data_IF_944668032379
#
_entry.id   IF_944668032379
#
_cell.length_a   1.000
_cell.length_b   1.000
_cell.length_c   1.000
_cell.angle_alpha   90.00
_cell.angle_beta   90.00
_cell.angle_gamma   90.00
#
_symmetry.space_group_name_H-M   'P 1'
#
loop_
_entity.id
_entity.type
_entity.pdbx_description
1 polymer ?
#
# COMPACT_ATOMS: atom_id res chain seq x y z
N UNK A 1 -9.91 25.12 16.88
CA UNK A 1 -9.92 25.79 15.45
C UNK A 1 -10.85 25.40 14.44
N UNK A 2 -11.54 25.91 13.87
CA UNK A 2 -12.55 25.77 12.83
C UNK A 2 -12.04 25.37 11.80
N UNK A 3 -12.04 23.99 11.47
CA UNK A 3 -11.63 23.45 9.80
C UNK A 3 -12.56 23.87 9.01
N UNK A 4 -11.96 24.58 7.90
CA UNK A 4 -12.58 24.74 7.11
C UNK A 4 -12.62 23.73 5.80
N UNK A 5 -13.17 22.97 6.02
CA UNK A 5 -13.73 21.93 5.04
C UNK A 5 -14.42 22.71 3.64
N UNK A 6 -13.70 23.05 2.44
CA UNK A 6 -14.06 23.82 1.34
C UNK A 6 -14.86 22.38 0.84
N UNK A 7 -15.88 22.30 1.18
CA UNK A 7 -16.71 21.39 -0.03
C UNK A 7 -15.64 20.69 -1.13
N UNK A 8 -16.33 18.96 -0.76
CA UNK A 8 -15.35 18.24 -1.40
C UNK A 8 -16.56 18.13 -2.70
N UNK A 9 -16.67 19.07 -3.75
CA UNK A 9 -17.46 18.56 -4.72
C UNK A 9 -17.07 17.61 -5.40
N UNK A 10 -17.99 16.25 -4.93
CA UNK A 10 -17.73 15.14 -5.90
C UNK A 10 -18.29 15.39 -7.21
N UNK A 11 -17.85 16.21 -8.50
CA UNK A 11 -18.32 15.81 -9.38
C UNK A 11 -17.73 14.63 -10.28
N UNK A 12 -18.33 14.54 -11.01
CA UNK A 12 -17.65 12.86 -11.70
C UNK A 12 -16.92 13.29 -12.33
N UNK A 13 -15.65 14.04 -11.79
CA UNK A 13 -14.67 13.88 -12.12
C UNK A 13 -13.72 12.58 -12.16
N UNK A 14 -12.49 12.28 -12.86
CA UNK A 14 -12.15 11.19 -12.76
C UNK A 14 -11.09 11.26 -11.38
N UNK A 15 -10.89 12.45 -10.81
CA UNK A 15 -9.94 12.40 -9.77
C UNK A 15 -10.97 13.42 -8.69
N UNK A 16 -10.34 13.43 -7.43
CA UNK A 16 -10.41 13.70 -6.43
C UNK A 16 -9.02 14.92 -6.02
N UNK A 17 -9.40 16.05 -6.01
CA UNK A 17 -8.46 17.09 -5.31
C UNK A 17 -8.60 17.71 -4.74
N UNK A 18 -7.16 17.12 -3.45
CA UNK A 18 -7.28 18.13 -2.18
C UNK A 18 -6.17 18.54 -2.07
N UNK A 19 -6.10 19.95 -1.30
CA UNK A 19 -5.10 20.23 -0.94
C UNK A 19 -5.01 20.64 0.85
N UNK A 20 -3.71 20.26 1.39
CA UNK A 20 -3.91 19.97 3.05
C UNK A 20 -2.42 20.56 2.90
N UNK A 21 -1.96 21.50 3.96
CA UNK A 21 -0.77 22.34 4.75
C UNK A 21 0.14 22.30 2.93
N UNK A 22 -0.30 23.23 1.92
CA UNK A 22 0.28 23.50 0.91
C UNK A 22 0.46 22.20 0.05
N UNK A 23 -0.09 20.91 0.09
CA UNK A 23 0.46 19.87 -0.30
C UNK A 23 -1.13 19.54 -1.49
N UNK A 24 -0.66 19.08 -2.87
CA UNK A 24 -1.96 18.73 -3.80
C UNK A 24 -2.12 17.59 -3.37
N UNK A 25 -3.08 17.07 -3.31
CA UNK A 25 -3.45 15.58 -3.05
C UNK A 25 -4.46 14.87 -4.60
N UNK A 26 -4.05 14.09 -5.44
CA UNK A 26 -4.60 14.16 -6.39
C UNK A 26 -5.00 12.53 -6.83
N UNK A 27 -6.15 12.02 -6.17
CA UNK A 27 -6.24 10.85 -6.36
C UNK A 27 -7.65 10.55 -6.88
N UNK A 28 -7.16 9.01 -8.15
CA UNK A 28 -8.25 8.85 -9.15
C UNK A 28 -9.46 8.33 -8.74
N UNK A 29 -10.62 8.25 -9.26
CA UNK A 29 -11.95 7.38 -8.89
C UNK A 29 -11.60 6.20 -7.89
N UNK A 30 -10.98 5.09 -9.12
CA UNK A 30 -10.52 3.84 -8.80
C UNK A 30 -9.98 3.73 -7.72
N UNK A 31 -8.95 4.11 -7.38
CA UNK A 31 -8.21 4.56 -6.26
C UNK A 31 -9.35 4.64 -4.80
N UNK A 32 -10.04 5.49 -4.49
CA UNK A 32 -10.80 6.05 -3.52
C UNK A 32 -12.13 4.66 -3.98
N UNK A 33 -12.54 4.19 -4.69
CA UNK A 33 -13.42 2.58 -4.79
C UNK A 33 -12.19 1.88 -4.17
N UNK A 34 -11.23 1.34 -4.14
CA UNK A 34 -10.43 0.55 -4.59
C UNK A 34 -10.12 0.64 -2.27
N UNK A 35 -9.38 1.63 -2.19
CA UNK A 35 -9.06 1.50 -0.90
C UNK A 35 -10.49 1.78 0.08
N UNK A 36 -11.76 1.75 -0.02
CA UNK A 36 -12.82 1.88 0.28
C UNK A 36 -12.77 0.84 1.17
N UNK A 37 -13.20 0.48 2.62
CA UNK A 37 -13.29 -1.01 3.19
C UNK A 37 -14.89 -0.23 3.71
N UNK A 38 -15.75 0.57 3.81
CA UNK A 38 -17.23 1.19 4.69
C UNK A 38 -17.52 2.62 4.31
N UNK A 39 -18.68 3.04 4.59
CA UNK A 39 -19.10 4.33 4.36
C UNK A 39 -18.13 5.25 5.37
N UNK A 40 -17.67 4.86 6.63
CA UNK A 40 -17.22 5.71 7.47
C UNK A 40 -15.51 6.24 7.55
N UNK A 41 -14.71 5.38 6.35
CA UNK A 41 -13.51 5.43 6.33
C UNK A 41 -13.09 6.32 5.32
N UNK A 42 -13.07 7.22 6.10
CA UNK A 42 -12.04 8.52 4.76
C UNK A 42 -10.50 8.30 4.08
N UNK A 43 -10.46 7.98 3.03
CA UNK A 43 -9.84 7.34 2.37
C UNK A 43 -8.64 8.34 2.63
N UNK A 44 -9.23 9.61 1.70
CA UNK A 44 -7.99 10.62 2.06
C UNK A 44 -7.26 11.55 3.16
N UNK A 45 -8.09 11.13 3.94
CA UNK A 45 -7.09 11.84 5.29
C UNK A 45 -6.48 11.02 5.78
N UNK A 46 -7.02 9.30 6.01
CA UNK A 46 -5.79 8.16 5.74
C UNK A 46 -4.33 7.86 4.76
N UNK A 47 -4.71 8.70 3.85
CA UNK A 47 -3.61 8.68 3.15
C UNK A 47 -2.66 9.77 3.04
N UNK A 48 -3.31 11.66 3.68
CA UNK A 48 -2.34 12.34 3.89
C UNK A 48 -1.92 12.19 5.64
N UNK A 49 -2.55 11.67 6.56
CA UNK A 49 -1.99 10.70 7.55
C UNK A 49 -0.92 9.78 6.94
N UNK A 50 -0.83 9.17 6.40
CA UNK A 50 0.10 8.22 5.82
C UNK A 50 1.24 8.93 5.49
N UNK A 51 1.37 10.05 4.48
CA UNK A 51 2.54 11.03 4.11
C UNK A 51 3.05 11.65 5.21
N UNK A 52 2.56 11.89 6.40
CA UNK A 52 2.83 12.80 7.69
C UNK A 52 3.21 11.72 8.09
N UNK A 53 3.03 10.87 8.48
CA UNK A 53 3.80 9.60 9.45
C UNK A 53 5.22 9.14 8.66
N UNK A 54 5.54 9.45 7.19
CA UNK A 54 6.07 9.22 6.43
C UNK A 54 7.64 10.10 6.00
N UNK A 55 6.52 11.30 6.73
CA UNK A 55 7.60 12.54 6.27
C UNK A 55 9.20 12.86 7.40
N UNK A 56 8.79 12.16 8.94
CA UNK A 56 9.95 12.18 9.94
C UNK A 56 10.90 11.17 9.26
N UNK A 57 10.50 10.16 8.55
CA UNK A 57 11.33 9.06 8.36
C UNK A 57 12.39 9.15 7.32
N UNK A 58 12.05 10.45 6.24
CA UNK A 58 12.95 11.19 5.50
C UNK A 58 12.56 11.10 4.34
N UNK A 59 11.40 10.49 3.86
CA UNK A 59 10.44 11.22 2.56
C UNK A 59 10.94 12.72 2.50
N UNK A 60 10.82 13.12 1.11
CA UNK A 60 10.89 14.43 1.07
C UNK A 60 9.94 15.22 1.04
N UNK A 61 9.89 16.61 1.22
CA UNK A 61 8.87 17.61 1.28
C UNK A 61 8.05 17.25 -0.22
N UNK A 62 6.96 16.99 -0.30
CA UNK A 62 6.40 16.71 -1.51
C UNK A 62 5.42 17.78 -1.57
N UNK A 63 5.67 18.46 -2.95
CA UNK A 63 4.26 19.53 -2.91
C UNK A 63 3.13 19.24 -4.13
N UNK A 64 2.95 18.11 -4.14
CA UNK A 64 2.14 17.58 -5.17
C UNK A 64 2.49 15.66 -4.94
N UNK A 65 0.89 15.20 -4.82
CA UNK A 65 0.61 13.39 -4.71
C UNK A 65 0.23 13.44 -5.97
N UNK A 66 0.10 12.62 -6.87
CA UNK A 66 -0.81 11.71 -7.45
C UNK A 66 -0.65 10.44 -7.38
N UNK A 67 -2.17 9.82 -7.57
CA UNK A 67 -2.38 8.31 -7.10
C UNK A 67 -3.53 8.02 -8.17
N UNK A 68 -2.78 7.23 -8.83
CA UNK A 68 -3.12 6.78 -10.08
C UNK A 68 -3.51 4.87 -10.26
N UNK A 69 -5.10 4.67 -10.23
CA UNK A 69 -6.13 3.69 -10.69
C UNK A 69 -4.98 2.88 -11.56
N UNK A 70 -4.42 3.08 -12.21
CA UNK A 70 -3.66 2.14 -13.52
C UNK A 70 -2.28 2.34 -13.50
N UNK A 71 -1.19 0.64 -13.46
CA UNK A 71 -0.05 0.90 -12.85
C UNK A 71 0.10 0.66 -14.99
N UNK A 72 1.07 1.04 -15.40
CA UNK A 72 1.78 1.23 -16.49
C UNK A 72 2.41 -0.26 -16.99
N UNK A 73 3.00 -0.44 -15.93
CA UNK A 73 3.93 -2.28 -15.64
C UNK A 73 2.87 -3.46 -15.77
N UNK A 74 2.94 -4.03 -16.63
CA UNK A 74 1.20 -5.38 -16.96
C UNK A 74 1.70 -6.15 -15.45
N UNK A 75 2.82 -6.66 -15.14
CA UNK A 75 3.47 -7.34 -14.21
C UNK A 75 3.32 -6.50 -12.67
N UNK A 76 3.34 -5.63 -12.32
CA UNK A 76 3.21 -5.15 -10.85
C UNK A 76 2.11 -5.06 -10.22
N UNK A 77 1.60 -4.67 -8.95
CA UNK A 77 0.22 -4.15 -8.47
C UNK A 77 0.43 -2.62 -8.56
N UNK A 78 1.79 -2.25 -8.23
CA UNK A 78 2.08 -0.62 -7.57
C UNK A 78 3.59 -0.51 -8.30
N UNK A 79 3.25 0.57 -8.16
CA UNK A 79 4.94 1.56 -8.39
C UNK A 79 4.77 2.85 -8.37
N UNK A 80 6.02 3.59 -7.56
CA UNK A 80 6.50 4.92 -7.20
C UNK A 80 7.27 5.62 -7.94
N UNK A 81 7.17 6.87 -8.87
CA UNK A 81 7.89 7.78 -9.08
C UNK A 81 8.32 8.97 -8.06
N UNK A 82 8.85 9.43 -8.01
CA UNK A 82 9.43 10.39 -7.42
C UNK A 82 10.11 11.77 -8.54
N UNK A 83 9.53 12.96 -8.83
CA UNK A 83 9.93 13.99 -9.72
C UNK A 83 10.85 14.82 -8.95
N UNK A 84 12.18 14.77 -8.81
CA UNK A 84 12.41 16.00 -7.89
C UNK A 84 12.85 17.44 -8.14
N UNK A 85 12.68 17.53 -9.59
CA UNK A 85 12.75 19.05 -10.12
C UNK A 85 11.22 19.77 -9.88
N UNK A 86 10.15 18.90 -9.37
CA UNK A 86 8.99 19.66 -9.06
C UNK A 86 8.30 18.86 -7.70
N UNK A 87 9.24 18.24 -6.87
CA UNK A 87 9.20 17.51 -6.01
C UNK A 87 7.61 17.00 -5.67
N UNK A 88 7.52 16.00 -7.15
CA UNK A 88 6.65 15.84 -6.75
C UNK A 88 6.31 14.12 -6.82
N UNK A 89 5.14 13.21 -6.83
CA UNK A 89 5.49 12.13 -6.04
C UNK A 89 4.39 11.55 -7.02
N UNK A 90 4.25 10.37 -8.12
CA UNK A 90 2.95 9.51 -8.92
C UNK A 90 3.81 8.11 -7.79
N UNK A 91 2.11 8.06 -7.63
CA UNK A 91 2.12 6.65 -7.32
C UNK A 91 0.83 5.48 -8.42
N UNK A 92 1.17 4.40 -8.66
CA UNK A 92 0.36 4.11 -9.65
C UNK A 92 0.20 2.37 -9.09
N UNK A 93 -1.36 2.54 -8.89
CA UNK A 93 -1.70 1.42 -8.65
C UNK A 93 -2.38 0.51 -9.32
N UNK A 94 -2.46 -0.80 -9.92
CA UNK A 94 -3.30 -1.42 -10.76
C UNK A 94 -4.44 -1.95 -10.09
N UNK A 95 -5.51 -0.98 -9.59
CA UNK A 95 -6.71 -1.16 -8.96
C UNK A 95 -7.98 -2.43 -9.66
N UNK A 96 -7.91 -1.95 -10.86
CA UNK A 96 -8.79 -3.36 -11.46
C UNK A 96 -7.82 -4.45 -11.49
N UNK A 97 -7.14 -5.02 -11.38
CA UNK A 97 -6.40 -5.79 -11.04
C UNK A 97 -6.34 -6.61 -10.00
N UNK A 98 -5.93 -5.49 -8.85
CA UNK A 98 -6.70 -6.40 -7.29
C UNK A 98 -7.64 -6.51 -7.28
N UNK A 99 -8.46 -5.93 -7.65
CA UNK A 99 -10.11 -5.94 -7.47
C UNK A 99 -10.72 -7.50 -8.39
N UNK A 100 -9.96 -7.81 -9.10
CA UNK A 100 -10.05 -9.02 -9.72
C UNK A 100 -9.61 -10.15 -8.73
N UNK A 101 -8.03 -10.19 -8.77
CA UNK A 101 -7.58 -11.15 -8.38
C UNK A 101 -7.84 -10.98 -6.59
N UNK A 102 -8.73 -10.57 -5.54
CA UNK A 102 -8.28 -10.82 -4.51
C UNK A 102 -10.09 -10.42 -3.92
N UNK A 103 -10.76 -10.08 -4.99
CA UNK A 103 -12.49 -9.64 -5.01
C UNK A 103 -12.58 -8.36 -3.53
N UNK A 104 -13.01 -9.40 -2.41
CA UNK A 104 -14.31 -8.60 -0.98
C UNK A 104 -12.57 -8.44 -0.50
N UNK A 105 -11.15 -9.04 -0.75
CA UNK A 105 -10.24 -8.68 0.38
C UNK A 105 -9.24 -7.58 -0.56
N UNK A 106 -10.10 -6.75 -2.11
CA UNK A 106 -9.51 -6.08 -2.67
C UNK A 106 -8.35 -4.81 -1.82
N UNK A 107 -9.38 -4.15 -1.14
CA UNK A 107 -9.13 -3.11 0.19
C UNK A 107 -7.86 -3.53 0.84
N UNK A 108 -7.58 -4.44 1.29
CA UNK A 108 -6.70 -4.59 2.40
C UNK A 108 -5.39 -4.82 1.33
N UNK A 109 -5.29 -5.46 0.29
CA UNK A 109 -4.05 -5.57 -1.00
C UNK A 109 -3.97 -4.15 -1.26
N UNK A 110 -4.72 -3.24 -1.68
CA UNK A 110 -5.19 -1.55 -1.86
C UNK A 110 -4.04 -0.74 -1.00
N UNK A 111 -4.14 -1.06 0.20
CA UNK A 111 -3.70 -0.36 1.30
C UNK A 111 -2.29 -0.84 1.50
N UNK A 112 -2.35 -2.13 1.39
CA UNK A 112 -0.45 -3.08 1.89
C UNK A 112 0.33 -2.55 0.47
N UNK A 113 -0.37 -2.13 -0.82
CA UNK A 113 0.30 -1.61 -1.96
C UNK A 113 0.86 -0.34 -2.02
N UNK A 114 -0.33 0.74 -1.32
CA UNK A 114 0.23 2.26 -1.38
C UNK A 114 0.97 2.30 -0.24
N UNK A 115 0.98 1.39 0.83
CA UNK A 115 1.92 1.48 1.92
C UNK A 115 3.33 1.17 1.82
N UNK A 116 3.38 0.42 0.95
CA UNK A 116 4.31 -0.30 0.23
C UNK A 116 5.03 0.57 -0.43
N UNK A 117 4.35 1.20 -1.77
CA UNK A 117 4.87 2.35 -3.31
C UNK A 117 5.38 3.45 -1.83
N UNK A 118 5.26 4.05 -0.45
CA UNK A 118 5.27 4.99 0.45
C UNK A 118 6.43 4.79 0.91
N UNK A 119 6.75 3.53 1.32
CA UNK A 119 8.09 3.30 1.72
C UNK A 119 9.42 3.24 0.93
N UNK A 120 9.13 3.67 -0.25
CA UNK A 120 9.78 3.32 -1.48
C UNK A 120 10.85 4.77 -1.22
N UNK A 121 9.61 5.64 -0.89
CA UNK A 121 10.18 7.28 -0.96
C UNK A 121 11.15 7.62 0.38
N UNK A 122 11.02 6.82 1.26
CA UNK A 122 11.56 6.87 2.57
C UNK A 122 13.20 7.00 2.35
N UNK A 123 13.97 7.74 2.52
CA UNK A 123 15.55 8.06 1.99
C UNK A 123 15.70 8.37 0.78
N UNK A 124 14.71 8.55 -0.46
CA UNK A 124 15.00 9.00 -1.88
C UNK A 124 15.64 10.26 -1.80
N UNK A 125 15.52 11.09 -1.19
CA UNK A 125 16.52 12.60 -0.60
C UNK A 125 17.71 12.11 -0.99
N UNK A 126 18.16 10.89 -0.68
CA UNK A 126 19.97 10.74 -0.83
C UNK A 126 20.23 9.75 -2.22
N UNK A 127 19.18 9.60 -3.35
CA UNK A 127 19.09 9.94 -4.58
C UNK A 127 18.64 8.03 -4.90
N UNK A 128 18.46 7.55 -4.45
CA UNK A 128 18.05 5.64 -4.10
C UNK A 128 16.22 5.63 -3.90
N UNK A 129 15.99 4.73 -3.94
CA UNK A 129 14.85 4.81 -3.78
C UNK A 129 15.02 3.19 -2.51
N UNK A 130 14.13 2.95 -1.44
CA UNK A 130 14.38 1.99 -0.74
C UNK A 130 14.29 1.02 -1.38
N UNK A 131 15.30 -0.43 -1.34
CA UNK A 131 14.82 -1.41 -1.81
C UNK A 131 14.14 -2.30 -0.72
N UNK A 132 13.76 -3.52 -1.21
CA UNK A 132 12.61 -4.21 -0.92
C UNK A 132 13.49 -5.27 0.38
N UNK A 133 14.19 -4.70 1.36
CA UNK A 133 14.73 -5.16 2.14
C UNK A 133 14.02 -4.98 3.59
N UNK A 134 14.65 -5.37 5.06
CA UNK A 134 14.19 -5.54 6.33
C UNK A 134 13.75 -3.93 6.62
N UNK A 135 14.92 -3.22 6.14
CA UNK A 135 14.07 -1.61 6.51
C UNK A 135 12.89 -1.27 5.64
N UNK A 136 13.01 -2.00 4.49
CA UNK A 136 11.31 -1.54 3.72
C UNK A 136 10.30 -2.13 3.96
N UNK A 137 10.84 -3.29 4.57
CA UNK A 137 9.32 -4.04 5.46
C UNK A 137 8.87 -3.90 6.60
N UNK A 138 10.24 -3.13 7.46
CA UNK A 138 9.72 -2.54 8.87
C UNK A 138 8.94 -1.40 8.63
N UNK A 139 9.19 -0.16 7.87
CA UNK A 139 8.66 1.32 7.40
C UNK A 139 7.48 0.87 7.03
N UNK A 140 7.10 0.01 6.11
CA UNK A 140 5.89 -0.20 5.65
C UNK A 140 4.69 -0.83 6.63
N UNK A 141 5.04 -1.48 7.23
CA UNK A 141 4.66 -2.13 8.54
C UNK A 141 4.23 -0.74 9.39
N UNK A 142 5.17 -0.37 9.81
CA UNK A 142 4.57 0.82 10.86
C UNK A 142 4.21 2.02 10.12
N UNK A 143 4.09 2.14 8.90
CA UNK A 143 3.30 3.30 8.20
C UNK A 143 1.42 2.78 8.08
N UNK A 144 1.65 1.15 8.04
CA UNK A 144 0.21 0.82 7.93
C UNK A 144 -0.34 0.84 9.51
N UNK A 145 0.55 0.73 10.33
CA UNK A 145 -0.21 0.42 12.20
C UNK A 145 -0.16 1.88 12.16
N UNK A 146 0.34 2.46 12.34
CA UNK A 146 0.38 4.16 12.35
C UNK A 146 -0.99 5.32 11.89
N UNK A 147 -1.25 4.45 10.98
CA UNK A 147 -1.91 5.41 9.36
C UNK A 147 -2.98 4.92 9.58
N UNK A 148 -3.57 3.37 9.24
CA UNK A 148 -4.48 2.62 9.80
C UNK A 148 -5.67 2.23 10.68
N UNK A 149 -7.02 2.02 11.04
CA UNK A 149 -7.26 1.28 12.05
C UNK A 149 -6.77 0.00 12.06
N UNK A 150 -6.44 -0.55 13.17
CA UNK A 150 -6.38 -2.48 13.38
C UNK A 150 -6.78 -3.06 12.48
N UNK A 151 -8.03 -3.09 12.81
CA UNK A 151 -8.99 -3.84 11.39
C UNK A 151 -9.17 -3.38 9.90
N UNK A 152 -8.05 -2.75 9.37
CA UNK A 152 -7.42 -2.43 8.26
C UNK A 152 -5.75 -2.57 7.97
N UNK A 153 -5.36 -2.27 9.12
CA UNK A 153 -3.91 -2.76 9.19
C UNK A 153 -3.16 -4.14 9.30
N UNK A 154 -4.31 -4.96 9.95
CA UNK A 154 -3.67 -6.13 10.67
C UNK A 154 -3.62 -7.17 9.09
N UNK A 155 -4.78 -7.03 8.48
CA UNK A 155 -4.96 -7.98 7.01
C UNK A 155 -4.31 -7.37 5.75
N UNK A 156 -4.27 -5.78 6.23
CA UNK A 156 -2.78 -5.56 4.60
C UNK A 156 -1.51 -5.82 5.51
N UNK A 157 -0.86 -6.03 6.63
CA UNK A 157 0.36 -6.35 6.77
C UNK A 157 0.44 -7.36 6.51
N UNK A 158 -0.59 -8.95 6.83
CA UNK A 158 -0.52 -10.22 6.19
C UNK A 158 -0.66 -9.93 5.28
N UNK A 159 -0.91 -9.43 4.18
CA UNK A 159 -0.81 -9.37 2.56
C UNK A 159 0.40 -8.88 2.16
N UNK A 160 1.08 -8.05 2.79
CA UNK A 160 2.94 -7.10 2.86
C UNK A 160 3.46 -8.60 2.69
N UNK A 161 3.70 -9.33 4.23
CA UNK A 161 4.57 -10.32 4.44
C UNK A 161 4.26 -11.34 4.04
N UNK A 162 2.95 -12.06 2.56
CA UNK A 162 2.49 -12.72 2.03
C UNK A 162 3.60 -12.59 0.55
N UNK A 163 3.11 -10.94 0.48
CA UNK A 163 4.00 -10.25 -1.12
C UNK A 163 5.90 -10.63 -0.61
N UNK A 164 6.40 -10.49 0.08
CA UNK A 164 7.40 -10.34 0.86
C UNK A 164 7.86 -12.06 0.40
N UNK A 165 6.90 -13.59 0.94
CA UNK A 165 6.95 -14.41 0.80
C UNK A 165 7.54 -14.67 -0.56
N UNK A 166 6.53 -14.03 -1.84
CA UNK A 166 6.85 -14.50 -3.05
C UNK A 166 8.17 -14.23 -3.84
N UNK A 167 8.98 -13.41 -2.85
CA UNK A 167 10.73 -13.80 -3.02
C UNK A 167 10.85 -14.71 -3.97
N UNK A 168 10.68 -15.75 -3.33
CA UNK A 168 11.15 -17.24 -3.85
C UNK A 168 10.52 -17.54 -5.52
N UNK A 169 9.52 -16.76 -5.80
CA UNK A 169 9.16 -16.56 -7.23
C UNK A 169 9.27 -16.05 -8.09
N UNK A 170 9.69 -14.39 -7.42
CA UNK A 170 10.03 -13.10 -7.82
C UNK A 170 11.41 -13.32 -7.22
N UNK A 171 12.62 -13.25 -7.80
CA UNK A 171 14.20 -13.74 -8.26
C UNK A 171 14.54 -12.21 -7.78
N UNK A 172 15.01 -11.85 -6.82
CA UNK A 172 15.59 -10.35 -6.24
C UNK A 172 14.47 -9.66 -6.00
N UNK A 173 13.10 -10.13 -5.85
CA UNK A 173 12.16 -9.25 -5.18
C UNK A 173 12.49 -8.26 -3.69
N UNK A 174 12.92 -9.35 -3.14
CA UNK A 174 12.59 -9.11 -1.60
C UNK A 174 14.20 -9.57 -1.04
N UNK A 175 14.71 -8.91 0.02
CA UNK A 175 16.41 -9.45 0.34
C UNK A 175 16.20 -9.74 1.74
N UNK A 176 14.80 -9.61 2.08
CA UNK A 176 14.62 -10.08 3.87
C UNK A 176 14.28 -11.53 3.26
N UNK A 177 15.34 -12.31 4.64
CA UNK A 177 15.25 -13.67 4.54
C UNK A 177 14.10 -14.28 4.79
N UNK A 178 13.24 -15.59 4.06
CA UNK A 178 12.46 -16.13 4.55
C UNK A 178 11.76 -16.67 5.73
N UNK A 179 13.07 -17.26 6.46
CA UNK A 179 12.36 -17.57 7.72
C UNK A 179 11.87 -16.45 8.67
N UNK A 180 12.34 -14.97 8.65
CA UNK A 180 12.27 -13.75 9.12
C UNK A 180 10.97 -13.50 8.48
N UNK A 181 10.30 -13.68 7.76
CA UNK A 181 9.23 -13.02 7.07
C UNK A 181 7.97 -13.89 7.75
N UNK A 182 8.63 -15.30 7.64
CA UNK A 182 7.31 -16.18 8.18
C UNK A 182 7.34 -16.29 9.78
N UNK A 183 8.52 -15.70 10.52
CA UNK A 183 8.18 -15.23 11.79
C UNK A 183 7.30 -14.60 12.23
N UNK A 184 7.28 -13.46 11.56
CA UNK A 184 6.41 -12.33 11.25
C UNK A 184 5.03 -12.66 10.77
N UNK A 185 4.62 -13.28 10.73
CA UNK A 185 3.54 -13.46 9.41
C UNK A 185 2.83 -14.39 10.24
N UNK A 186 3.43 -15.76 11.50
CA UNK A 186 2.89 -16.43 12.60
C UNK A 186 2.53 -15.40 13.33
N UNK A 187 3.29 -14.36 13.84
CA UNK A 187 2.99 -13.82 15.21
C UNK A 187 2.17 -13.07 14.80
N UNK A 188 1.56 -12.67 13.76
CA UNK A 188 0.71 -11.26 13.09
C UNK A 188 -0.60 -12.24 13.44
N UNK A 189 -0.64 -13.58 12.67
CA UNK A 189 -1.49 -14.50 12.17
C UNK A 189 -2.03 -15.16 14.25
N UNK A 190 -1.14 -15.21 15.32
CA UNK A 190 -1.24 -15.57 16.56
C UNK A 190 -1.52 -14.29 17.67
N UNK A 191 -1.31 -13.32 17.13
CA UNK A 191 -1.59 -11.96 18.20
C UNK A 191 -2.78 -11.34 17.74
N UNK A 192 -3.16 -11.76 16.57
CA UNK A 192 -4.59 -10.88 16.06
C UNK A 192 -5.82 -11.35 15.67
N UNK A 193 -5.80 -12.80 15.49
CA UNK A 193 -6.44 -13.83 15.40
C UNK A 193 -6.57 -13.41 13.81
N UNK A 194 -6.30 -13.66 12.80
CA UNK A 194 -6.42 -13.55 11.32
C UNK A 194 -6.54 -15.00 11.09
N UNK A 195 -7.78 -14.78 10.36
CA UNK A 195 -8.72 -15.73 9.36
C UNK A 195 -7.87 -15.80 8.53
N UNK A 196 -6.88 -16.73 8.41
CA UNK A 196 -5.95 -16.90 7.05
C UNK A 196 -6.69 -17.76 6.13
N UNK A 197 -7.68 -18.90 5.93
CA UNK A 197 -8.43 -19.05 5.11
C UNK A 197 -9.52 -18.40 4.55
N UNK A 198 -9.89 -17.38 5.37
CA UNK A 198 -10.01 -16.29 4.93
C UNK A 198 -9.77 -15.63 3.58
N UNK A 199 -8.57 -14.91 4.05
CA UNK A 199 -7.61 -13.78 3.24
C UNK A 199 -7.09 -14.94 1.89
N UNK A 200 -6.64 -15.57 2.52
CA UNK A 200 -6.27 -17.11 1.09
C UNK A 200 -6.98 -17.22 0.24
N UNK A 201 -8.53 -17.83 1.04
CA UNK A 201 -9.44 -18.07 0.15
C UNK A 201 -10.07 -16.80 -0.89
N UNK A 202 -10.17 -15.55 -0.54
CA UNK A 202 -9.91 -14.52 -1.38
C UNK A 202 -9.72 -14.20 -2.87
N UNK A 203 -8.82 -14.99 -3.12
CA UNK A 203 -7.62 -15.16 -4.14
C UNK A 203 -7.59 -16.54 -4.86
N UNK A 204 -7.84 -17.35 -5.68
CA UNK A 204 -7.55 -18.55 -6.44
C UNK A 204 -6.10 -17.86 -6.92
N UNK A 205 -5.88 -17.20 -7.51
CA UNK A 205 -4.55 -16.75 -8.03
C UNK A 205 -3.23 -16.83 -7.06
N UNK A 206 -3.45 -16.10 -5.91
CA UNK A 206 -2.75 -16.26 -4.58
C UNK A 206 -2.50 -17.41 -4.40
N UNK A 207 -3.46 -18.06 -4.02
CA UNK A 207 -3.13 -19.71 -3.42
C UNK A 207 -2.35 -20.54 -4.29
N UNK A 208 -2.70 -20.35 -5.75
CA UNK A 208 -1.71 -20.79 -7.16
C UNK A 208 -0.35 -20.64 -7.19
N UNK A 209 -0.27 -18.92 -7.00
CA UNK A 209 1.38 -18.19 -6.85
C UNK A 209 1.80 -18.99 -5.56
N UNK A 210 1.41 -19.03 -4.49
CA UNK A 210 2.32 -19.35 -2.73
C UNK A 210 2.07 -21.11 -3.21
N UNK A 211 1.39 -21.78 -3.60
CA UNK A 211 1.78 -23.39 -3.72
C UNK A 211 2.33 -23.32 -4.74
N UNK A 212 2.90 -22.56 -6.41
CA UNK A 212 4.12 -23.17 -7.32
C UNK A 212 5.42 -22.31 -6.75
N UNK A 213 4.93 -21.24 -5.38
CA UNK A 213 6.51 -21.04 -4.71
C UNK A 213 6.65 -21.83 -3.73
N UNK A 214 6.19 -23.16 -3.23
CA UNK A 214 6.00 -24.68 -2.22
C UNK A 214 6.15 -23.64 -1.13
N UNK A 215 5.52 -22.56 -0.72
CA UNK A 215 5.16 -21.91 0.38
C UNK A 215 4.03 -22.11 1.13
N UNK A 216 2.97 -22.88 -0.15
CA UNK A 216 1.71 -23.95 0.90
C UNK A 216 2.08 -25.21 -0.42
N UNK A 217 1.72 -26.40 0.96
CA UNK A 217 1.37 -27.62 0.31
C UNK A 217 0.59 -27.69 -0.96
N UNK A 218 1.27 -28.83 -1.97
CA UNK A 218 0.34 -29.15 -2.86
C UNK A 218 -1.41 -29.30 -3.22
#
# INVERSE_FOLDING_TARGET
MKVHLKSAVITRALWIRVTRDGIEYNLSHPIIKLLSINDDFDVIDTIIKMFNNAYPRGVPMIRSIWIYGRAIYRHTYGHVMYVKRYNSVSIHISSGRIRRDFGKCSPYWGWQVLGHEIAHLVGVGGGHYLSHGSVHLSVTRELLMESLPLSVSIPSIYYLLIDYLLSGCKRGYSRVRTDSVLYELRNVITNYDVDTNYYLGCSRRLVSVLRSCGILPM
#
